data_IF_383362963086
#
_entry.id   IF_383362963086
#
_cell.length_a   1.000
_cell.length_b   1.000
_cell.length_c   1.000
_cell.angle_alpha   90.00
_cell.angle_beta   90.00
_cell.angle_gamma   90.00
#
_symmetry.space_group_name_H-M   'P 1'
#
loop_
_entity.id
_entity.type
_entity.pdbx_description
1 polymer ?
#
# COMPACT_ATOMS: atom_id res chain seq x y z
N UNK A 1 24.84 8.06 23.44
CA UNK A 1 24.25 8.83 22.26
C UNK A 1 23.30 7.53 21.89
N UNK A 2 21.72 7.37 21.93
CA UNK A 2 21.43 6.59 20.96
C UNK A 2 21.78 6.30 19.86
N UNK A 3 21.52 5.22 19.31
CA UNK A 3 21.57 4.31 17.57
C UNK A 3 20.12 4.13 17.64
N UNK A 4 19.57 4.61 16.35
CA UNK A 4 18.15 4.39 15.98
C UNK A 4 18.97 3.88 14.60
N UNK A 5 17.97 2.56 14.21
CA UNK A 5 18.00 1.91 12.84
C UNK A 5 16.96 1.06 12.28
N UNK A 6 16.27 0.96 11.45
CA UNK A 6 14.81 0.08 11.08
C UNK A 6 15.95 -1.62 11.54
N UNK A 7 14.85 -2.08 12.47
CA UNK A 7 14.76 -3.92 12.74
C UNK A 7 14.94 -4.31 11.69
N UNK A 8 15.90 -5.50 11.55
CA UNK A 8 16.09 -6.48 10.62
C UNK A 8 14.70 -7.35 10.16
N UNK A 9 14.13 -7.74 11.28
CA UNK A 9 12.87 -8.12 10.99
C UNK A 9 11.43 -7.57 10.04
N UNK A 10 11.87 -6.33 10.24
CA UNK A 10 10.68 -5.38 9.39
C UNK A 10 11.57 -4.76 7.94
N UNK A 11 12.85 -5.56 8.16
CA UNK A 11 13.31 -5.07 6.34
C UNK A 11 12.33 -5.35 5.02
N UNK A 12 11.40 -5.75 4.95
CA UNK A 12 10.30 -5.58 3.94
C UNK A 12 8.89 -4.43 4.29
N UNK A 13 9.29 -4.31 5.25
CA UNK A 13 8.22 -3.14 5.50
C UNK A 13 8.51 -1.57 4.93
N UNK A 14 7.02 -1.79 4.42
CA UNK A 14 7.09 -0.28 3.70
C UNK A 14 7.37 0.79 4.77
N UNK A 15 7.09 0.63 5.97
CA UNK A 15 6.74 1.24 7.07
C UNK A 15 7.18 1.02 8.28
N UNK A 16 8.19 1.03 8.98
CA UNK A 16 8.61 0.88 10.21
C UNK A 16 8.35 2.43 11.03
N UNK A 17 7.31 2.27 12.56
CA UNK A 17 7.72 2.89 13.27
C UNK A 17 8.24 2.88 14.49
N UNK A 18 9.72 3.39 14.64
CA UNK A 18 10.38 3.16 16.20
C UNK A 18 9.65 2.93 17.22
N UNK A 19 9.90 1.87 17.95
CA UNK A 19 9.22 1.36 18.95
C UNK A 19 9.59 1.93 20.27
N UNK A 20 10.23 2.55 20.37
CA UNK A 20 11.51 2.55 22.03
C UNK A 20 11.23 3.85 22.14
N UNK A 21 11.15 5.10 22.92
CA UNK A 21 11.40 6.13 23.14
C UNK A 21 12.72 6.82 22.58
N UNK A 22 12.62 7.96 21.91
CA UNK A 22 14.10 8.63 21.77
C UNK A 22 14.08 10.21 22.74
N UNK A 23 15.13 9.58 22.91
CA UNK A 23 16.03 11.39 23.75
C UNK A 23 16.06 12.39 22.70
N UNK A 24 16.58 13.31 23.36
CA UNK A 24 16.37 14.55 23.15
C UNK A 24 17.63 15.15 21.70
N UNK A 25 18.55 13.66 21.57
CA UNK A 25 19.64 13.63 20.38
C UNK A 25 19.83 12.28 20.40
N UNK A 26 19.99 11.98 19.30
CA UNK A 26 19.84 10.10 18.64
C UNK A 26 21.30 10.53 17.31
N UNK A 27 21.76 8.77 17.03
CA UNK A 27 22.37 9.23 15.74
C UNK A 27 21.07 8.14 15.06
N UNK A 28 21.04 8.36 13.78
CA UNK A 28 20.33 7.42 13.00
C UNK A 28 20.85 7.13 11.75
N UNK A 29 20.50 5.95 11.52
CA UNK A 29 21.38 5.04 10.69
C UNK A 29 20.18 4.83 9.59
N UNK A 30 20.36 5.32 8.54
CA UNK A 30 19.22 4.80 7.19
C UNK A 30 19.89 4.25 6.04
N UNK A 31 19.17 3.32 5.60
CA UNK A 31 19.69 1.98 4.39
C UNK A 31 19.85 3.21 2.75
N UNK A 32 20.11 2.43 2.03
CA UNK A 32 20.42 3.53 0.38
C UNK A 32 19.06 3.40 0.04
N UNK A 33 18.07 2.92 0.64
CA UNK A 33 16.70 2.54 -0.53
C UNK A 33 15.96 3.58 1.00
N UNK A 34 15.93 3.91 1.63
CA UNK A 34 15.55 4.36 2.80
C UNK A 34 15.47 5.85 3.21
N UNK A 35 14.55 6.71 3.75
CA UNK A 35 14.04 8.12 4.51
C UNK A 35 13.56 7.52 5.86
N UNK A 36 14.24 8.38 6.79
CA UNK A 36 13.40 8.78 8.23
C UNK A 36 13.03 10.05 8.40
N UNK A 37 11.46 9.74 8.40
CA UNK A 37 10.91 11.11 9.02
C UNK A 37 10.99 11.31 10.35
N UNK A 38 11.74 12.06 11.13
CA UNK A 38 11.73 12.34 12.34
C UNK A 38 10.43 13.34 12.81
N UNK A 39 9.60 12.93 13.75
CA UNK A 39 8.66 13.35 14.50
C UNK A 39 8.50 14.07 15.61
N UNK A 40 9.11 15.62 15.48
CA UNK A 40 9.56 16.11 17.08
C UNK A 40 7.18 16.62 17.06
N UNK A 41 7.13 16.32 18.72
CA UNK A 41 6.09 16.59 19.15
C UNK A 41 4.86 16.25 18.33
N UNK A 42 4.82 15.11 17.90
CA UNK A 42 4.33 14.13 17.15
C UNK A 42 3.67 15.00 15.73
N UNK A 43 4.43 15.90 14.79
CA UNK A 43 4.59 16.94 13.60
C UNK A 43 5.35 16.17 13.07
N UNK A 44 5.25 15.90 11.55
CA UNK A 44 6.08 15.90 10.67
C UNK A 44 7.36 16.99 10.42
N UNK A 45 8.46 16.63 11.55
CA UNK A 45 9.67 17.30 11.00
C UNK A 45 10.55 17.08 9.95
N UNK A 46 11.94 16.58 10.38
CA UNK A 46 13.09 16.47 9.28
C UNK A 46 12.29 14.93 8.75
N UNK A 47 13.16 15.18 7.28
CA UNK A 47 13.42 13.91 6.18
C UNK A 47 15.24 13.68 5.94
N UNK A 48 15.47 12.60 7.04
CA UNK A 48 16.49 12.25 6.83
C UNK A 48 16.87 11.18 5.61
N UNK A 49 17.89 11.19 4.46
CA UNK A 49 18.07 10.32 3.99
C UNK A 49 18.87 9.36 3.84
N UNK A 50 19.78 8.64 3.10
CA UNK A 50 20.51 7.61 3.09
C UNK A 50 21.70 7.68 3.93
N UNK A 51 22.44 7.11 4.87
CA UNK A 51 23.74 7.36 5.62
C UNK A 51 23.20 7.46 7.05
N UNK A 52 24.64 7.87 7.97
CA UNK A 52 24.36 8.38 9.22
C UNK A 52 24.28 10.05 9.71
N UNK A 53 23.06 10.37 10.40
CA UNK A 53 22.89 11.13 10.82
C UNK A 53 22.83 11.96 12.15
N UNK A 54 24.12 12.54 12.78
CA UNK A 54 22.97 13.66 14.35
C UNK A 54 22.17 14.10 14.06
N UNK A 55 20.84 13.61 14.81
CA UNK A 55 19.71 14.36 14.93
C UNK A 55 19.54 14.83 16.73
N UNK A 56 19.18 16.11 16.31
CA UNK A 56 18.63 16.80 17.38
C UNK A 56 17.21 17.35 17.79
N UNK A 57 16.61 17.05 18.51
CA UNK A 57 15.44 17.99 18.64
C UNK A 57 14.91 19.52 18.60
N UNK A 58 14.27 19.85 18.20
CA UNK A 58 14.14 21.10 18.19
C UNK A 58 13.92 21.66 19.60
N UNK A 59 12.78 21.13 20.07
CA UNK A 59 11.60 21.28 21.29
C UNK A 59 12.54 20.03 22.00
N UNK A 60 13.27 20.14 23.18
CA UNK A 60 13.70 18.44 23.79
C UNK A 60 12.61 18.27 25.05
N UNK A 61 11.70 18.93 25.50
CA UNK A 61 10.69 18.63 26.12
C UNK A 61 9.56 18.36 25.97
N UNK A 62 9.22 17.87 24.74
CA UNK A 62 8.37 16.89 23.89
C UNK A 62 9.38 15.96 23.55
N UNK A 63 8.04 14.50 23.17
CA UNK A 63 8.40 13.32 22.75
C UNK A 63 8.53 13.29 21.31
N UNK A 64 9.48 12.20 20.78
CA UNK A 64 9.63 12.16 19.69
C UNK A 64 9.53 10.45 18.75
N UNK A 65 8.70 11.02 17.49
CA UNK A 65 8.64 9.66 16.89
C UNK A 65 9.35 9.32 15.92
N UNK A 66 10.20 8.34 15.23
CA UNK A 66 10.65 8.47 13.88
C UNK A 66 9.98 7.21 13.33
N UNK A 67 10.20 7.56 11.56
CA UNK A 67 9.59 6.70 11.03
C UNK A 67 10.62 6.14 9.99
N UNK A 68 11.02 4.89 9.89
CA UNK A 68 11.55 4.57 8.89
C UNK A 68 10.77 4.02 7.37
N UNK A 69 11.45 5.06 6.40
CA UNK A 69 10.40 4.34 5.35
C UNK A 69 10.91 3.69 4.23
N UNK A 70 10.67 2.99 3.49
CA UNK A 70 11.47 2.70 2.50
C UNK A 70 10.86 3.10 1.01
N UNK A 71 12.11 3.87 0.59
CA UNK A 71 11.98 4.33 -1.40
C UNK A 71 11.82 3.27 -2.45
N UNK A 72 12.07 2.01 -2.02
CA UNK A 72 12.14 0.91 -2.97
C UNK A 72 10.84 0.27 -2.78
N UNK A 73 10.10 -0.13 -4.32
CA UNK A 73 9.20 -0.59 -3.93
C UNK A 73 8.90 -1.86 -3.26
N UNK A 74 7.80 -2.12 -2.80
CA UNK A 74 7.44 -3.14 -2.10
C UNK A 74 5.67 -4.08 -2.48
N UNK A 75 6.02 -5.01 -2.44
CA UNK A 75 4.47 -5.75 -2.83
C UNK A 75 4.05 -6.29 -2.22
N UNK A 76 2.46 -5.93 -2.86
CA UNK A 76 1.06 -6.15 -1.77
C UNK A 76 0.39 -6.99 -2.36
N UNK A 77 0.24 -8.43 -2.07
CA UNK A 77 -0.65 -9.07 -2.26
C UNK A 77 -2.14 -8.57 -2.30
N UNK A 78 -3.18 -8.83 -3.38
CA UNK A 78 -5.05 -9.14 -3.07
C UNK A 78 -5.42 -9.64 -3.15
N UNK A 79 -6.87 -10.44 -2.85
CA UNK A 79 -7.45 -11.48 -3.29
C UNK A 79 -9.00 -10.94 -3.32
N UNK A 80 -9.86 -10.47 -4.36
CA UNK A 80 -11.10 -10.08 -4.63
C UNK A 80 -12.22 -11.10 -5.10
N UNK A 81 -13.02 -11.40 -4.60
CA UNK A 81 -14.37 -12.00 -4.99
C UNK A 81 -15.35 -11.11 -4.67
N UNK A 82 -16.28 -10.87 -6.20
CA UNK A 82 -17.70 -10.52 -6.65
C UNK A 82 -18.02 -10.86 -7.31
N UNK A 83 -19.50 -10.98 -6.39
CA UNK A 83 -20.66 -11.67 -7.13
C UNK A 83 -21.98 -10.52 -7.93
N UNK A 84 -22.62 -10.96 -9.06
CA UNK A 84 -23.15 -10.40 -9.69
C UNK A 84 -24.51 -10.68 -10.49
N UNK A 85 -25.49 -10.67 -11.13
CA UNK A 85 -26.13 -10.79 -12.45
C UNK A 85 -25.88 -9.93 -13.12
N UNK A 86 -26.09 -10.82 -14.55
CA UNK A 86 -25.72 -9.77 -15.81
C UNK A 86 -27.61 -9.47 -16.19
N UNK A 87 -27.39 -8.41 -16.36
CA UNK A 87 -29.05 -7.51 -16.30
C UNK A 87 -30.41 -7.75 -17.31
N UNK A 88 -29.22 -8.23 -18.71
CA UNK A 88 -30.18 -8.51 -19.81
C UNK A 88 -30.10 -10.43 -19.69
N UNK A 89 -29.63 -10.84 -18.89
CA UNK A 89 -29.51 -12.41 -19.42
C UNK A 89 -30.28 -12.74 -17.79
N UNK A 90 -29.69 -12.33 -16.83
CA UNK A 90 -30.36 -12.96 -15.33
C UNK A 90 -29.18 -13.83 -15.14
N UNK A 91 -28.20 -13.68 -15.67
CA UNK A 91 -27.02 -15.37 -15.51
C UNK A 91 -26.12 -14.91 -13.99
N UNK A 92 -26.12 -15.20 -13.18
CA UNK A 92 -25.46 -15.49 -12.09
C UNK A 92 -23.68 -15.28 -12.22
N UNK A 93 -23.35 -14.62 -12.06
CA UNK A 93 -21.65 -14.51 -12.19
C UNK A 93 -20.92 -14.31 -11.14
N UNK A 94 -19.88 -15.12 -10.36
CA UNK A 94 -19.34 -14.93 -9.41
C UNK A 94 -17.57 -14.79 -10.05
N UNK A 95 -16.68 -13.75 -9.43
CA UNK A 95 -15.75 -13.42 -9.91
C UNK A 95 -14.66 -13.12 -8.94
N UNK A 96 -13.18 -14.42 -9.34
CA UNK A 96 -12.11 -14.09 -8.73
C UNK A 96 -11.36 -13.22 -8.77
N UNK A 97 -10.56 -12.67 -8.56
CA UNK A 97 -9.28 -11.75 -8.77
C UNK A 97 -8.33 -12.07 -7.51
N UNK A 98 -7.17 -12.45 -8.00
CA UNK A 98 -5.99 -12.67 -7.00
C UNK A 98 -5.00 -12.19 -7.69
N UNK A 99 -3.56 -11.28 -7.05
CA UNK A 99 -2.60 -11.12 -7.68
C UNK A 99 -1.80 -10.57 -6.62
N UNK A 100 -0.63 -9.86 -7.25
CA UNK A 100 0.26 -8.74 -6.13
C UNK A 100 0.76 -7.13 -7.35
N UNK A 101 0.43 -5.99 -6.92
CA UNK A 101 0.80 -4.82 -7.64
C UNK A 101 2.41 -4.53 -6.12
N UNK A 102 3.04 -3.80 -7.31
CA UNK A 102 4.24 -3.30 -6.45
C UNK A 102 3.82 -1.56 -6.07
N UNK A 103 3.92 -0.76 -4.83
CA UNK A 103 3.97 0.33 -4.44
C UNK A 103 5.72 0.63 -3.82
N UNK A 104 5.09 1.93 -4.11
CA UNK A 104 6.78 2.84 -3.12
C UNK A 104 5.46 4.00 -2.68
N UNK A 105 6.94 4.43 -1.50
CA UNK A 105 6.64 6.07 -0.81
C UNK A 105 7.24 6.71 -1.85
N UNK A 106 6.03 7.53 -2.41
CA UNK A 106 6.66 8.67 -3.36
C UNK A 106 7.02 10.07 -2.37
N UNK A 107 6.22 10.10 -1.46
CA UNK A 107 6.23 10.81 -0.32
C UNK A 107 6.39 10.70 1.13
N UNK A 108 7.69 10.67 1.79
CA UNK A 108 7.51 10.13 3.31
C UNK A 108 7.16 10.80 4.47
N UNK A 109 7.12 12.39 3.96
CA UNK A 109 6.59 13.09 5.05
C UNK A 109 4.61 13.14 4.47
N UNK A 110 4.03 13.05 3.82
CA UNK A 110 2.34 12.87 3.41
C UNK A 110 1.95 11.77 3.84
N UNK A 111 3.29 9.96 3.60
CA UNK A 111 2.72 9.42 4.01
C UNK A 111 2.68 9.02 5.47
N UNK A 112 3.30 9.85 6.40
CA UNK A 112 3.67 9.88 7.90
C UNK A 112 2.64 10.70 8.61
N UNK A 113 2.13 11.38 8.21
CA UNK A 113 1.89 12.52 8.61
C UNK A 113 0.19 12.00 8.73
N UNK A 114 -0.16 11.01 8.11
CA UNK A 114 -1.88 10.36 8.54
C UNK A 114 -1.42 9.84 9.79
N UNK A 115 -0.50 9.24 10.05
CA UNK A 115 0.15 8.40 10.94
C UNK A 115 0.78 8.66 12.29
N UNK A 116 1.02 9.54 12.14
CA UNK A 116 1.82 10.25 13.65
C UNK A 116 0.85 10.74 14.72
N UNK A 117 1.22 10.64 15.87
CA UNK A 117 0.22 10.57 17.11
C UNK A 117 -1.03 9.88 17.29
N UNK A 118 -1.22 9.34 16.26
CA UNK A 118 -1.58 8.08 16.64
C UNK A 118 -1.32 6.88 16.90
N UNK A 119 -2.14 6.05 18.19
CA UNK A 119 -1.83 4.51 18.92
C UNK A 119 -1.93 3.36 17.82
N UNK A 120 -0.77 3.27 17.25
CA UNK A 120 -0.95 2.36 16.31
C UNK A 120 0.21 1.07 16.18
N UNK A 121 -0.26 -0.20 16.48
CA UNK A 121 0.70 -1.40 16.33
C UNK A 121 1.19 -1.74 15.54
N UNK A 122 0.72 -1.13 14.47
CA UNK A 122 1.27 -1.74 12.96
C UNK A 122 0.68 -0.97 12.07
N UNK A 123 1.72 -0.21 11.94
CA UNK A 123 0.91 1.15 10.75
C UNK A 123 1.84 0.23 9.24
N UNK A 124 2.60 -0.45 9.51
CA UNK A 124 2.74 -1.02 8.13
C UNK A 124 1.60 -2.01 7.33
N UNK A 125 1.20 -2.69 8.17
CA UNK A 125 0.01 -3.62 7.85
C UNK A 125 -1.31 -2.76 7.49
N UNK A 126 -1.73 -1.47 8.05
CA UNK A 126 -2.71 -0.72 7.91
C UNK A 126 -2.51 -0.60 6.54
N UNK A 127 -1.32 0.29 6.41
CA UNK A 127 -1.15 0.79 5.05
C UNK A 127 -1.04 0.07 3.83
N UNK A 128 -0.83 -1.81 3.94
CA UNK A 128 -0.95 -2.76 3.08
C UNK A 128 -2.09 -2.96 2.99
N UNK A 129 -2.76 -2.99 4.03
CA UNK A 129 -4.45 -3.77 3.71
C UNK A 129 -5.29 -2.55 2.97
N UNK A 130 -4.46 -1.38 3.48
CA UNK A 130 -5.72 0.19 2.92
C UNK A 130 -5.17 0.14 0.94
N UNK A 131 -4.27 -0.21 1.12
CA UNK A 131 -3.86 0.02 -0.95
C UNK A 131 -4.36 -1.45 -1.29
N UNK A 132 -4.61 -2.71 -0.87
CA UNK A 132 -4.91 -3.62 -1.23
C UNK A 132 -6.95 -3.49 -1.26
N UNK A 133 -7.55 -3.22 -0.30
CA UNK A 133 -9.02 -3.02 -0.39
C UNK A 133 -8.87 -2.14 -1.56
N UNK A 134 -8.32 -0.60 -1.34
CA UNK A 134 -9.04 -0.20 -2.33
C UNK A 134 -8.72 -0.56 -3.71
N UNK A 135 -7.15 -1.11 -4.25
CA UNK A 135 -7.38 -2.15 -5.46
C UNK A 135 -8.24 -3.17 -5.82
N UNK A 136 -8.89 -4.05 -4.53
CA UNK A 136 -9.94 -5.02 -4.60
C UNK A 136 -11.13 -4.13 -5.25
N UNK A 137 -11.65 -2.84 -4.28
CA UNK A 137 -12.82 -2.72 -4.89
C UNK A 137 -12.78 -2.22 -6.27
N UNK A 138 -11.55 -1.83 -6.62
CA UNK A 138 -11.43 -0.59 -8.01
C UNK A 138 -11.71 -1.90 -8.69
N UNK A 139 -11.12 -3.01 -8.95
CA UNK A 139 -11.04 -4.70 -9.43
C UNK A 139 -12.38 -4.78 -9.42
N UNK A 140 -12.97 -4.93 -8.68
CA UNK A 140 -14.28 -5.37 -8.77
C UNK A 140 -15.01 -4.43 -9.37
N UNK A 141 -15.59 -3.00 -9.30
CA UNK A 141 -16.09 -2.19 -10.11
C UNK A 141 -15.99 -2.16 -11.15
N UNK A 142 -14.47 -2.68 -11.82
CA UNK A 142 -13.91 -2.67 -13.22
C UNK A 142 -14.27 -3.83 -13.65
N UNK A 143 -14.00 -4.91 -13.39
CA UNK A 143 -14.27 -6.40 -14.27
C UNK A 143 -16.35 -6.35 -14.57
N UNK A 144 -16.55 -6.06 -13.50
CA UNK A 144 -18.38 -6.14 -13.09
C UNK A 144 -18.71 -5.27 -14.39
N UNK A 145 -18.15 -4.25 -14.45
CA UNK A 145 -18.28 -3.35 -15.61
C UNK A 145 -18.16 -4.03 -17.39
N UNK A 146 -17.03 -4.58 -17.06
CA UNK A 146 -16.69 -5.21 -18.29
C UNK A 146 -17.30 -5.88 -18.77
N UNK A 147 -17.85 -7.42 -17.80
CA UNK A 147 -18.64 -8.36 -18.05
C UNK A 147 -19.95 -7.65 -18.01
N UNK A 148 -20.89 -6.83 -17.64
CA UNK A 148 -22.15 -6.46 -17.64
C UNK A 148 -21.97 -5.79 -19.37
N UNK A 149 -20.90 -5.04 -19.75
CA UNK A 149 -21.26 -4.71 -20.84
C UNK A 149 -21.34 -5.69 -22.08
N UNK A 150 -20.13 -6.67 -22.05
CA UNK A 150 -20.33 -7.45 -22.82
C UNK A 150 -21.20 -8.66 -23.11
N UNK A 151 -21.95 -8.68 -21.62
CA UNK A 151 -22.70 -9.66 -21.67
C UNK A 151 -22.15 -10.83 -21.28
N UNK A 152 -20.82 -11.38 -20.87
CA UNK A 152 -20.09 -12.42 -21.03
C UNK A 152 -18.88 -12.27 -20.14
N UNK A 153 -18.49 -13.00 -19.22
CA UNK A 153 -17.61 -13.71 -18.16
C UNK A 153 -16.20 -13.86 -19.04
N UNK A 154 -16.24 -14.19 -20.23
CA UNK A 154 -14.83 -14.18 -21.44
C UNK A 154 -14.20 -12.73 -21.46
N UNK A 155 -14.95 -11.29 -21.41
CA UNK A 155 -14.25 -10.59 -21.22
C UNK A 155 -13.50 -9.70 -20.16
N UNK A 156 -13.34 -10.74 -19.30
CA UNK A 156 -12.03 -10.77 -18.62
C UNK A 156 -11.64 -12.08 -18.30
N UNK A 157 -11.57 -13.20 -18.34
CA UNK A 157 -11.11 -14.15 -18.16
C UNK A 157 -10.34 -14.59 -19.42
N UNK A 158 -10.08 -13.83 -20.09
CA UNK A 158 -9.33 -14.36 -21.55
C UNK A 158 -7.98 -13.63 -21.63
N UNK A 159 -7.13 -13.88 -21.69
CA UNK A 159 -5.27 -13.84 -21.63
C UNK A 159 -5.67 -12.45 -22.13
N UNK A 160 -5.86 -12.62 -23.30
CA UNK A 160 -5.75 -11.56 -24.45
C UNK A 160 -6.39 -10.67 -24.19
N UNK A 161 -7.27 -10.33 -22.95
CA UNK A 161 -7.63 -9.18 -22.31
C UNK A 161 -7.14 -8.41 -21.17
N UNK A 162 -6.11 -9.21 -20.52
CA UNK A 162 -5.20 -9.00 -19.45
C UNK A 162 -4.77 -7.70 -19.57
N UNK A 163 -3.98 -7.34 -20.86
CA UNK A 163 -2.86 -6.14 -20.63
C UNK A 163 -3.84 -4.73 -20.59
N UNK A 164 -4.97 -4.78 -21.40
CA UNK A 164 -6.49 -3.86 -21.44
C UNK A 164 -6.59 -3.18 -20.06
N UNK A 165 -7.14 -4.59 -19.29
CA UNK A 165 -7.25 -4.45 -17.60
C UNK A 165 -6.40 -3.99 -16.62
N UNK A 166 -5.16 -4.47 -16.84
CA UNK A 166 -4.29 -3.30 -16.35
C UNK A 166 -3.81 -2.17 -16.49
N UNK A 167 -3.96 -1.74 -18.13
CA UNK A 167 -3.50 -0.61 -18.22
C UNK A 167 -4.96 0.40 -17.77
N UNK A 168 -5.84 0.11 -17.80
CA UNK A 168 -7.24 0.74 -17.15
C UNK A 168 -7.17 0.76 -15.84
N UNK A 169 -6.83 -0.46 -14.95
CA UNK A 169 -6.39 -0.30 -13.35
C UNK A 169 -5.39 0.96 -12.70
N UNK A 170 -4.18 1.06 -14.32
CA UNK A 170 -3.28 1.93 -13.64
C UNK A 170 -3.52 2.99 -13.88
N UNK A 171 -4.48 3.03 -14.91
CA UNK A 171 -4.79 4.35 -15.41
C UNK A 171 -5.78 5.35 -13.94
N UNK A 172 -6.63 4.16 -13.46
CA UNK A 172 -7.23 4.71 -12.72
C UNK A 172 -6.60 4.84 -11.25
N UNK A 173 -5.47 4.54 -11.11
CA UNK A 173 -4.72 4.72 -9.71
C UNK A 173 -4.82 4.19 -8.29
N UNK A 174 -5.08 2.79 -7.95
CA UNK A 174 -6.06 2.77 -6.76
C UNK A 174 -5.35 3.31 -5.57
N UNK A 175 -4.23 3.35 -5.48
CA UNK A 175 -3.65 3.82 -4.61
C UNK A 175 -3.71 5.47 -4.18
N UNK A 176 -3.90 6.22 -4.88
CA UNK A 176 -4.14 7.95 -5.12
C UNK A 176 -5.27 8.01 -3.94
N UNK A 177 -6.26 7.42 -3.76
CA UNK A 177 -7.13 7.27 -2.69
C UNK A 177 -7.18 7.02 -1.33
N UNK A 178 -6.01 5.97 -1.09
CA UNK A 178 -5.82 4.51 -0.28
C UNK A 178 -5.23 5.44 0.66
N UNK A 179 -3.84 5.51 0.13
CA UNK A 179 -3.11 5.72 1.13
C UNK A 179 -2.15 7.11 0.35
N UNK A 180 -2.03 8.49 1.15
CA UNK A 180 -1.55 9.60 1.17
C UNK A 180 0.18 9.08 0.84
N UNK A 181 0.87 10.10 -0.06
CA UNK A 181 2.49 9.38 -0.38
C UNK A 181 2.72 8.48 -0.89
N UNK A 182 1.98 7.28 -1.01
CA UNK A 182 2.17 5.89 -1.81
C UNK A 182 1.47 5.76 -3.64
N UNK A 183 2.26 5.70 -4.07
CA UNK A 183 2.21 5.38 -5.57
C UNK A 183 2.01 4.26 -6.07
N UNK A 184 1.38 3.79 -7.17
CA UNK A 184 1.14 2.49 -7.98
C UNK A 184 2.49 2.25 -9.20
N UNK A 185 3.27 1.46 -8.63
CA UNK A 185 4.28 1.70 -9.33
C UNK A 185 4.13 0.86 -11.04
N UNK A 186 3.98 -0.90 -10.57
CA UNK A 186 3.14 -1.60 -11.77
C UNK A 186 2.32 -2.89 -11.12
N UNK A 187 1.46 -3.52 -11.73
CA UNK A 187 1.22 -4.75 -11.73
C UNK A 187 2.08 -5.47 -11.62
N UNK A 188 1.99 -6.93 -10.33
CA UNK A 188 2.84 -8.04 -10.79
C UNK A 188 2.11 -9.11 -11.59
N UNK A 189 1.86 -10.34 -11.11
CA UNK A 189 1.21 -11.28 -11.90
C UNK A 189 -0.74 -10.60 -11.14
N UNK A 190 -1.60 -11.00 -12.16
CA UNK A 190 -2.68 -10.81 -12.16
C UNK A 190 -3.53 -11.84 -12.95
N UNK A 191 -4.71 -12.80 -12.10
CA UNK A 191 -5.30 -14.09 -12.20
C UNK A 191 -6.74 -13.62 -11.79
N UNK A 192 -7.77 -13.91 -13.10
CA UNK A 192 -8.97 -13.91 -12.96
C UNK A 192 -10.11 -15.21 -13.55
N UNK A 193 -10.56 -15.64 -12.42
CA UNK A 193 -11.05 -16.58 -12.59
C UNK A 193 -13.11 -15.93 -12.48
N UNK A 194 -13.74 -16.99 -12.93
CA UNK A 194 -15.27 -16.61 -13.01
C UNK A 194 -16.31 -17.83 -13.31
N UNK A 195 -16.91 -18.32 -12.81
CA UNK A 195 -17.79 -19.33 -11.92
C UNK A 195 -19.22 -18.91 -12.07
N UNK A 196 -20.66 -19.19 -11.86
CA UNK A 196 -21.84 -19.31 -12.22
C UNK A 196 -22.48 -19.40 -10.14
N UNK A 197 -21.46 -19.39 -9.22
CA UNK A 197 -21.24 -19.56 -8.24
C UNK A 197 -22.00 -21.07 -7.38
N UNK A 198 -21.94 -22.05 -8.56
CA UNK A 198 -22.12 -23.32 -7.97
C UNK A 198 -21.27 -24.49 -7.67
N UNK A 199 -19.60 -23.86 -7.63
CA UNK A 199 -18.57 -24.58 -7.33
C UNK A 199 -18.10 -23.82 -5.49
N UNK A 200 -18.01 -24.01 -4.45
CA UNK A 200 -17.47 -23.14 -4.01
C UNK A 200 -15.87 -23.51 -4.42
N UNK A 201 -15.04 -22.29 -4.18
CA UNK A 201 -13.64 -21.66 -4.15
C UNK A 201 -12.69 -22.72 -2.66
#
# INVERSE_FOLDING_TARGET
>A
MTVIARDQVASDHLVYAWPFPIGPECEVSCSDDEQVVMCPAWMVGDRLGPGRHRWRTPDPTRPVGAFFVLTAPVEVSFDMVTSFMIPSTGQPIRLRASGSLQVRCADPGLLIAQFVGLPFDSVNEGVMRSVSRSLERMLARLLTRRVVMSQTPVAVTDAGMLPGIIEELIAYNPTAGAVFGVELIRMGHLVIAADDGSTPY
#
